data_IF_955002477521
#
_entry.id   IF_955002477521
#
_cell.length_a   1.000
_cell.length_b   1.000
_cell.length_c   1.000
_cell.angle_alpha   90.00
_cell.angle_beta   90.00
_cell.angle_gamma   90.00
#
_symmetry.space_group_name_H-M   'P 1'
#
loop_
_entity.id
_entity.type
_entity.pdbx_description
1 polymer ?
#
# COMPACT_ATOMS: atom_id res chain seq x y z
N UNK A 1 -8.27 3.33 -13.52
CA UNK A 1 -7.74 2.91 -12.03
C UNK A 1 -8.38 2.17 -11.40
N UNK A 2 -7.72 1.44 -10.84
CA UNK A 2 -8.43 0.26 -9.71
C UNK A 2 -8.75 1.15 -7.91
N UNK A 3 -9.46 1.54 -7.62
CA UNK A 3 -9.73 2.05 -6.52
C UNK A 3 -10.23 1.16 -5.38
N UNK A 4 -9.91 1.59 -4.27
CA UNK A 4 -10.58 0.57 -3.30
C UNK A 4 -10.45 1.49 -1.80
N UNK A 5 -11.16 0.65 -0.78
CA UNK A 5 -10.25 1.18 0.62
C UNK A 5 -10.51 0.39 1.43
N UNK A 6 -9.27 0.87 1.84
CA UNK A 6 -8.13 -0.44 3.05
C UNK A 6 -7.99 0.40 4.61
N UNK A 7 -7.86 -0.30 5.17
CA UNK A 7 -7.85 0.32 7.00
C UNK A 7 -5.95 0.42 6.82
N UNK A 8 -5.64 1.53 7.52
CA UNK A 8 -4.21 1.92 7.79
C UNK A 8 -4.22 0.73 8.86
N UNK A 9 -3.00 -0.10 8.96
CA UNK A 9 -2.72 -0.84 10.18
C UNK A 9 -1.07 -0.38 10.55
N UNK A 10 -0.57 -0.40 11.54
CA UNK A 10 0.51 -0.43 11.62
C UNK A 10 1.54 -1.78 11.31
N UNK A 11 2.98 -1.19 11.01
CA UNK A 11 3.75 -2.00 10.58
C UNK A 11 4.01 -3.51 11.62
N UNK A 12 4.31 -4.17 11.18
CA UNK A 12 4.39 -5.48 12.59
C UNK A 12 5.91 -5.55 12.65
N UNK A 13 6.50 -4.69 11.95
CA UNK A 13 8.45 -4.88 11.81
C UNK A 13 8.94 -3.58 13.35
N UNK A 14 7.82 -3.36 13.92
CA UNK A 14 7.90 -1.90 14.89
C UNK A 14 9.02 -0.80 14.53
N UNK A 15 7.97 0.86 14.36
CA UNK A 15 9.58 1.58 13.88
C UNK A 15 7.81 3.01 13.30
N UNK A 16 6.71 3.05 13.93
CA UNK A 16 5.96 4.02 13.75
C UNK A 16 5.36 3.66 12.00
N UNK A 17 5.79 2.83 10.75
CA UNK A 17 5.16 2.92 9.74
C UNK A 17 3.74 2.78 9.98
N UNK A 18 3.14 3.56 9.06
CA UNK A 18 1.91 2.80 8.72
C UNK A 18 2.01 1.90 7.89
N UNK A 19 0.69 1.28 7.37
CA UNK A 19 0.53 0.66 5.73
C UNK A 19 -0.90 -0.03 5.50
N UNK A 20 -1.17 0.23 4.35
CA UNK A 20 -2.58 -0.15 3.63
C UNK A 20 -2.35 -1.50 3.19
N UNK A 21 -3.44 -2.70 3.57
CA UNK A 21 -3.30 -3.88 2.92
C UNK A 21 -4.37 -3.47 1.51
N UNK A 22 -3.46 -4.15 0.59
CA UNK A 22 -4.01 -3.90 -0.54
C UNK A 22 -4.57 -5.20 -0.99
N UNK A 23 -5.63 -5.52 -1.21
CA UNK A 23 -6.78 -6.75 -1.58
C UNK A 23 -6.16 -7.70 -2.96
N UNK A 24 -6.42 -8.75 -2.57
CA UNK A 24 -5.89 -9.48 -3.32
C UNK A 24 -6.35 -9.51 -5.33
N UNK A 25 -7.63 -9.32 -5.19
CA UNK A 25 -8.40 -8.78 -6.78
C UNK A 25 -7.55 -7.53 -7.05
N UNK A 26 -7.29 -6.58 -6.23
CA UNK A 26 -6.44 -5.39 -6.49
C UNK A 26 -4.99 -5.80 -7.49
N UNK A 27 -4.15 -6.51 -6.19
CA UNK A 27 -3.48 -6.67 -6.57
C UNK A 27 -2.86 -7.57 -8.43
N UNK A 28 -4.30 -8.85 -7.77
CA UNK A 28 -4.22 -9.31 -9.29
C UNK A 28 -4.56 -8.56 -10.49
N UNK A 29 -5.65 -7.47 -10.73
CA UNK A 29 -5.34 -6.64 -11.38
C UNK A 29 -4.82 -5.80 -12.29
N UNK A 30 -3.43 -5.26 -11.49
CA UNK A 30 -2.62 -4.82 -11.15
C UNK A 30 -1.56 -5.94 -11.90
N UNK A 31 -1.39 -7.31 -11.63
CA UNK A 31 -0.28 -7.93 -12.36
C UNK A 31 1.05 -8.06 -11.72
N UNK A 32 0.55 -7.62 -10.52
CA UNK A 32 2.14 -7.24 -9.59
C UNK A 32 2.59 -8.91 -9.16
N UNK A 33 4.18 -8.41 -9.55
CA UNK A 33 5.16 -9.57 -9.55
C UNK A 33 6.39 -8.62 -8.98
N UNK A 34 6.94 -9.43 -7.54
CA UNK A 34 8.13 -8.85 -6.88
C UNK A 34 7.70 -7.96 -5.86
N UNK A 35 8.31 -6.67 -6.19
CA UNK A 35 8.39 -5.15 -5.35
C UNK A 35 7.96 -4.22 -6.35
N UNK A 36 7.05 -4.48 -7.29
CA UNK A 36 6.84 -3.30 -8.33
C UNK A 36 6.67 -1.68 -7.28
N UNK A 37 7.16 -0.71 -8.24
CA UNK A 37 7.21 0.91 -8.06
C UNK A 37 5.84 0.94 -8.67
N UNK A 38 5.34 1.72 -7.45
CA UNK A 38 3.71 2.49 -8.06
C UNK A 38 3.63 3.13 -7.73
N UNK A 39 2.75 4.56 -8.28
CA UNK A 39 2.26 5.85 -8.04
C UNK A 39 0.63 5.64 -8.01
N UNK A 40 0.59 5.85 -6.58
CA UNK A 40 -0.91 6.31 -5.89
C UNK A 40 -1.19 7.28 -6.43
N UNK A 41 -2.86 7.24 -4.82
CA UNK A 41 -3.08 8.74 -4.13
C UNK A 41 -3.84 7.91 -3.41
N UNK A 42 -3.96 8.25 -2.21
CA UNK A 42 -3.96 7.71 -0.65
C UNK A 42 -4.40 9.56 -0.11
N UNK A 43 -5.93 9.54 0.04
CA UNK A 43 -6.88 10.15 1.01
C UNK A 43 -6.54 11.29 0.46
N UNK A 44 -6.03 11.03 -1.62
CA UNK A 44 -6.21 12.66 -1.67
C UNK A 44 -5.09 13.16 -2.20
N UNK A 45 -4.09 12.47 -1.12
CA UNK A 45 -2.73 12.76 -1.27
C UNK A 45 -1.44 11.79 -2.15
N UNK A 46 -0.90 12.35 -3.00
CA UNK A 46 -0.39 12.05 -4.40
C UNK A 46 1.02 11.05 -3.66
N UNK A 47 1.16 9.84 -3.78
CA UNK A 47 1.89 9.15 -3.06
C UNK A 47 2.84 7.98 -4.16
N UNK A 48 4.30 7.68 -4.14
CA UNK A 48 4.99 7.10 -4.84
C UNK A 48 6.05 6.22 -3.91
N UNK A 49 5.72 4.70 -4.15
CA UNK A 49 6.99 4.05 -3.14
C UNK A 49 6.51 3.01 -3.97
N UNK A 50 6.78 1.93 -3.72
CA UNK A 50 6.96 0.61 -3.91
C UNK A 50 5.49 -0.27 -2.73
N UNK A 51 4.80 -1.31 -3.55
CA UNK A 51 4.41 -2.28 -3.53
C UNK A 51 4.92 -3.72 -2.51
N UNK A 52 4.80 -3.86 -0.75
CA UNK A 52 5.50 -4.75 -0.69
C UNK A 52 4.52 -6.28 -0.20
N UNK A 53 5.42 -7.59 -1.22
CA UNK A 53 4.77 -8.58 -0.79
C UNK A 53 4.67 -8.91 0.62
N UNK A 54 3.38 -9.37 0.91
CA UNK A 54 3.39 -9.86 2.00
C UNK A 54 3.88 -11.83 2.35
N UNK A 55 3.63 -12.31 0.90
CA UNK A 55 3.88 -13.40 0.92
C UNK A 55 2.72 -14.59 0.64
N UNK A 56 1.85 -13.81 1.03
CA UNK A 56 0.37 -14.75 0.88
C UNK A 56 -0.28 -14.10 -0.16
N UNK A 57 0.14 -13.65 -0.67
CA UNK A 57 -0.37 -12.94 -2.24
C UNK A 57 -1.05 -11.87 -2.30
N UNK A 58 -0.97 -11.20 -0.87
CA UNK A 58 -1.20 -9.61 -0.54
C UNK A 58 -0.47 -9.11 -0.92
N UNK A 59 -0.49 -7.51 -0.69
CA UNK A 59 0.73 -6.57 -1.07
C UNK A 59 0.41 -5.90 -0.35
N UNK A 60 1.34 -4.50 0.72
CA UNK A 60 0.75 -4.01 1.19
C UNK A 60 1.87 -2.17 1.11
N UNK A 61 0.72 -1.25 0.75
CA UNK A 61 1.57 0.05 0.68
C UNK A 61 2.03 1.11 1.53
N UNK A 62 3.42 1.24 1.84
CA UNK A 62 3.54 2.27 3.37
C UNK A 62 2.95 3.47 3.36
N UNK A 63 2.53 3.90 4.24
CA UNK A 63 1.74 5.20 4.05
C UNK A 63 2.97 6.24 5.00
N UNK A 64 3.14 7.72 4.30
CA UNK A 64 4.17 8.41 5.05
C UNK A 64 3.16 9.12 5.79
N UNK A 65 4.29 9.04 7.00
CA UNK A 65 3.51 9.77 7.68
C UNK A 65 2.66 11.36 7.67
N UNK A 66 4.08 12.43 6.44
CA UNK A 66 2.59 13.56 5.73
C UNK A 66 1.54 13.03 5.11
N UNK A 67 1.64 11.52 4.72
CA UNK A 67 -0.25 11.65 4.35
C UNK A 67 -1.06 11.60 5.52
N UNK A 68 -0.53 11.02 6.98
CA UNK A 68 -2.00 10.31 7.50
C UNK A 68 -1.93 11.80 8.10
N UNK A 69 -1.20 12.77 8.08
CA UNK A 69 -1.32 14.15 8.89
C UNK A 69 -1.77 15.52 8.02
N UNK A 70 -2.13 14.71 6.93
CA UNK A 70 -2.62 15.77 5.97
C UNK A 70 -4.37 15.85 5.60
#
# INVERSE_FOLDING_TARGET
MPSFKGVLSATPRGGGGTLVPIPRQVAANLGLKGMPKVQAVIAGQPYRGSLMPMGDGTYCLGVLKSIQEA
#
